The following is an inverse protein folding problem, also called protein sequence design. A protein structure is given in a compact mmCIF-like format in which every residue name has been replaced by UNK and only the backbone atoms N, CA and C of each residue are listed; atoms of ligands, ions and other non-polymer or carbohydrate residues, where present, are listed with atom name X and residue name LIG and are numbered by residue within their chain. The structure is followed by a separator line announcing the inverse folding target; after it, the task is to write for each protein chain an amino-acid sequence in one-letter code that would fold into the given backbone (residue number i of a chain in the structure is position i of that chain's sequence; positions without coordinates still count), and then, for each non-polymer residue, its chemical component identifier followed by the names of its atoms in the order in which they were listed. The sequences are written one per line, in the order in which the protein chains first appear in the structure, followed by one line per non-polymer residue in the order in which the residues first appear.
data_IF_565594490728
#
_entry.id   IF_565594490728
#
_cell.length_a   1.000
_cell.length_b   1.000
_cell.length_c   1.000
_cell.angle_alpha   90.00
_cell.angle_beta   90.00
_cell.angle_gamma   90.00
#
_symmetry.space_group_name_H-M   'P 1'
#
loop_
_entity.id
_entity.type
_entity.pdbx_description
1 polymer ?
2 water ?
#
# COMPACT_ATOMS: atom_id res chain seq x y z
N UNK A 7 41.82 2.32 -88.31
CA UNK A 7 41.92 0.86 -88.45
C UNK A 7 40.59 0.23 -87.97
N UNK A 8 40.03 -0.59 -88.84
CA UNK A 8 38.83 -1.27 -88.54
C UNK A 8 39.10 -2.18 -87.38
N UNK A 9 40.26 -2.80 -87.36
CA UNK A 9 40.50 -3.85 -86.40
C UNK A 9 40.65 -3.23 -85.05
N UNK A 10 41.18 -2.02 -85.01
CA UNK A 10 41.28 -1.28 -83.75
C UNK A 10 39.89 -0.91 -83.24
N UNK A 11 39.02 -0.48 -84.12
CA UNK A 11 37.64 -0.19 -83.73
C UNK A 11 36.94 -1.45 -83.25
N UNK A 12 37.11 -2.54 -83.99
CA UNK A 12 36.45 -3.78 -83.56
C UNK A 12 36.90 -4.22 -82.20
N UNK A 13 38.15 -4.01 -81.88
CA UNK A 13 38.62 -4.48 -80.61
C UNK A 13 38.06 -3.68 -79.46
N UNK A 14 37.95 -2.36 -79.67
CA UNK A 14 37.32 -1.50 -78.69
C UNK A 14 35.89 -1.93 -78.52
N UNK A 15 35.22 -2.34 -79.59
CA UNK A 15 33.81 -2.69 -79.44
C UNK A 15 33.65 -4.01 -78.66
N UNK A 16 34.51 -4.97 -78.93
CA UNK A 16 34.45 -6.23 -78.17
C UNK A 16 34.67 -6.03 -76.68
N UNK A 17 35.66 -5.21 -76.36
CA UNK A 17 35.94 -4.85 -74.98
C UNK A 17 34.74 -4.20 -74.29
N UNK A 18 34.17 -3.22 -74.96
CA UNK A 18 32.95 -2.58 -74.41
C UNK A 18 31.82 -3.61 -74.21
N UNK A 19 31.57 -4.45 -75.19
CA UNK A 19 30.59 -5.53 -75.04
C UNK A 19 30.87 -6.37 -73.79
N UNK A 20 32.14 -6.67 -73.56
CA UNK A 20 32.50 -7.39 -72.33
C UNK A 20 32.28 -6.59 -71.04
N UNK A 21 32.68 -5.32 -71.05
CA UNK A 21 32.35 -4.45 -69.94
C UNK A 21 30.85 -4.35 -69.69
N UNK A 22 30.09 -4.21 -70.76
CA UNK A 22 28.62 -4.15 -70.57
C UNK A 22 28.01 -5.41 -69.95
N UNK A 23 28.43 -6.59 -70.36
CA UNK A 23 27.94 -7.82 -69.75
C UNK A 23 28.26 -7.87 -68.26
N UNK A 24 29.43 -7.35 -67.92
CA UNK A 24 29.93 -7.37 -66.54
C UNK A 24 29.19 -6.36 -65.70
N UNK A 25 28.87 -5.23 -66.31
CA UNK A 25 28.08 -4.27 -65.61
C UNK A 25 26.75 -4.88 -65.26
N UNK A 26 26.05 -5.43 -66.24
CA UNK A 26 24.72 -5.92 -65.97
C UNK A 26 24.77 -6.98 -64.85
N UNK A 27 25.80 -7.83 -64.88
CA UNK A 27 26.02 -8.78 -63.80
C UNK A 27 26.08 -8.09 -62.44
N UNK A 28 26.91 -7.06 -62.32
CA UNK A 28 27.02 -6.34 -61.05
C UNK A 28 25.70 -5.81 -60.63
N UNK A 29 24.99 -5.19 -61.56
CA UNK A 29 23.75 -4.51 -61.22
C UNK A 29 22.85 -5.59 -60.60
N UNK A 30 22.69 -6.69 -61.31
CA UNK A 30 21.87 -7.83 -60.86
C UNK A 30 22.01 -8.16 -59.37
N UNK A 31 23.24 -8.23 -58.86
CA UNK A 31 23.47 -8.79 -57.53
C UNK A 31 23.39 -7.73 -56.43
N UNK A 32 23.36 -6.45 -56.80
CA UNK A 32 23.46 -5.38 -55.82
C UNK A 32 22.42 -5.50 -54.71
N UNK A 33 21.17 -5.43 -55.11
CA UNK A 33 20.01 -5.62 -54.23
C UNK A 33 20.19 -6.69 -53.17
N UNK A 34 20.16 -7.93 -53.64
CA UNK A 34 20.37 -9.09 -52.80
C UNK A 34 21.63 -8.89 -51.96
N UNK A 35 22.65 -8.26 -52.51
CA UNK A 35 23.82 -7.97 -51.69
C UNK A 35 23.57 -6.94 -50.60
N UNK A 36 22.85 -5.86 -50.90
CA UNK A 36 22.61 -4.77 -49.91
C UNK A 36 21.66 -5.22 -48.80
N UNK A 37 20.54 -5.80 -49.17
CA UNK A 37 19.51 -6.17 -48.18
C UNK A 37 19.71 -7.52 -47.48
N UNK A 38 20.36 -8.47 -48.16
CA UNK A 38 20.51 -9.79 -47.57
C UNK A 38 21.87 -9.89 -46.92
N UNK A 39 21.89 -10.14 -45.61
CA UNK A 39 23.14 -10.16 -44.83
C UNK A 39 23.14 -11.35 -43.92
N UNK A 40 24.32 -11.68 -43.35
CA UNK A 40 24.42 -12.83 -42.41
C UNK A 40 24.57 -12.34 -41.01
N UNK A 41 23.74 -12.83 -40.11
CA UNK A 41 23.87 -12.43 -38.72
C UNK A 41 24.99 -13.28 -38.06
N UNK A 42 25.15 -13.15 -36.75
CA UNK A 42 26.23 -13.84 -36.04
C UNK A 42 26.01 -15.32 -35.85
N UNK A 43 24.87 -15.84 -36.22
CA UNK A 43 24.64 -17.31 -36.26
C UNK A 43 25.02 -17.90 -37.58
N UNK A 44 25.19 -17.05 -38.58
CA UNK A 44 25.33 -17.52 -39.94
C UNK A 44 24.02 -17.68 -40.67
N UNK A 45 22.90 -17.25 -40.05
CA UNK A 45 21.61 -17.16 -40.76
C UNK A 45 21.61 -15.93 -41.69
N UNK A 46 21.06 -16.10 -42.88
CA UNK A 46 20.89 -15.01 -43.79
C UNK A 46 19.63 -14.29 -43.32
N UNK A 47 19.79 -12.99 -43.16
CA UNK A 47 18.70 -12.12 -42.76
C UNK A 47 18.47 -11.04 -43.80
N UNK A 48 17.20 -10.74 -44.08
CA UNK A 48 16.81 -9.70 -44.99
C UNK A 48 16.46 -8.50 -44.16
N UNK A 49 17.16 -7.43 -44.42
CA UNK A 49 17.10 -6.22 -43.62
C UNK A 49 15.69 -5.66 -43.68
N UNK A 50 15.06 -5.79 -44.83
CA UNK A 50 13.76 -5.16 -45.04
C UNK A 50 12.74 -5.83 -44.15
N UNK A 51 12.87 -7.16 -44.01
CA UNK A 51 11.90 -7.98 -43.27
C UNK A 51 12.07 -7.82 -41.78
N UNK A 52 13.24 -7.39 -41.36
CA UNK A 52 13.46 -6.98 -39.99
C UNK A 52 12.83 -5.65 -39.62
N UNK A 53 12.58 -4.82 -40.61
CA UNK A 53 12.04 -3.47 -40.33
C UNK A 53 10.56 -3.30 -40.69
N UNK A 54 10.14 -3.95 -41.77
CA UNK A 54 8.79 -3.91 -42.27
C UNK A 54 8.13 -5.32 -42.26
N UNK A 55 6.92 -5.43 -41.73
CA UNK A 55 6.31 -6.72 -41.56
C UNK A 55 5.82 -7.20 -42.93
N UNK A 56 6.45 -8.25 -43.44
CA UNK A 56 6.14 -8.86 -44.76
C UNK A 56 4.79 -9.60 -44.78
N UNK A 57 4.29 -10.00 -43.60
CA UNK A 57 3.00 -10.68 -43.54
C UNK A 57 2.38 -10.54 -42.16
N UNK A 58 1.58 -9.46 -41.95
CA UNK A 58 0.95 -9.25 -40.65
C UNK A 58 -0.08 -10.35 -40.34
N UNK A 59 -0.09 -10.81 -39.09
CA UNK A 59 -0.92 -11.90 -38.67
C UNK A 59 -0.94 -11.84 -37.18
N UNK A 60 -2.06 -11.39 -36.60
CA UNK A 60 -2.19 -11.18 -35.16
C UNK A 60 -1.95 -12.45 -34.38
N UNK A 61 -2.11 -13.62 -35.03
CA UNK A 61 -1.97 -14.94 -34.40
C UNK A 61 -0.56 -15.54 -34.47
N UNK A 62 0.34 -14.92 -35.23
CA UNK A 62 1.66 -15.49 -35.43
C UNK A 62 2.53 -15.13 -34.25
N UNK A 63 2.58 -16.03 -33.30
CA UNK A 63 3.38 -15.91 -32.11
C UNK A 63 4.90 -15.82 -32.37
N UNK A 64 5.41 -16.06 -33.59
CA UNK A 64 6.86 -15.85 -33.81
C UNK A 64 7.14 -14.52 -34.49
N UNK A 65 6.14 -13.68 -34.71
CA UNK A 65 6.33 -12.44 -35.41
C UNK A 65 7.24 -11.55 -34.54
N UNK A 66 8.19 -10.89 -35.20
CA UNK A 66 9.05 -9.95 -34.47
C UNK A 66 8.30 -8.63 -34.24
N UNK A 67 7.10 -8.51 -34.82
CA UNK A 67 6.33 -7.29 -34.81
C UNK A 67 5.16 -7.37 -33.80
N UNK A 68 5.08 -8.45 -33.04
CA UNK A 68 3.94 -8.76 -32.21
C UNK A 68 3.91 -7.88 -30.96
N UNK A 69 2.73 -7.40 -30.63
CA UNK A 69 2.41 -6.80 -29.33
C UNK A 69 1.35 -7.53 -28.54
N UNK A 70 1.50 -7.45 -27.22
CA UNK A 70 0.61 -8.06 -26.23
C UNK A 70 -0.40 -6.99 -25.82
N UNK A 71 -1.67 -7.28 -26.08
CA UNK A 71 -2.73 -6.33 -25.86
C UNK A 71 -2.80 -6.02 -24.36
N UNK A 72 -3.11 -4.76 -24.05
CA UNK A 72 -3.14 -4.28 -22.69
C UNK A 72 -4.26 -4.88 -21.89
N UNK A 73 -5.32 -5.33 -22.59
CA UNK A 73 -6.37 -6.16 -21.99
C UNK A 73 -6.80 -7.26 -22.90
N UNK A 74 -7.40 -8.32 -22.31
CA UNK A 74 -8.01 -9.46 -23.04
C UNK A 74 -7.11 -10.64 -23.36
N UNK A 75 -5.82 -10.54 -23.01
CA UNK A 75 -4.87 -11.62 -23.24
C UNK A 75 -4.73 -12.14 -24.72
N UNK A 76 -4.86 -11.27 -25.68
CA UNK A 76 -4.57 -11.60 -27.08
C UNK A 76 -3.41 -10.69 -27.57
N UNK A 77 -3.02 -10.84 -28.84
CA UNK A 77 -1.91 -10.16 -29.45
C UNK A 77 -2.36 -9.44 -30.70
N UNK A 78 -1.52 -8.51 -31.10
CA UNK A 78 -1.73 -7.71 -32.29
C UNK A 78 -0.42 -7.59 -33.01
N UNK A 79 -0.45 -7.88 -34.31
CA UNK A 79 0.74 -7.84 -35.14
C UNK A 79 0.90 -6.49 -35.85
N UNK A 80 2.02 -5.78 -35.65
CA UNK A 80 2.21 -4.43 -36.23
C UNK A 80 2.93 -4.36 -37.55
N UNK A 81 2.86 -3.22 -38.21
CA UNK A 81 3.33 -3.11 -39.59
C UNK A 81 4.87 -2.91 -39.82
N UNK A 82 5.50 -2.22 -38.86
CA UNK A 82 6.93 -1.86 -38.85
C UNK A 82 7.46 -2.00 -37.45
N UNK A 83 8.78 -2.09 -37.36
CA UNK A 83 9.41 -2.26 -36.08
C UNK A 83 9.17 -1.07 -35.16
N UNK A 84 9.14 0.14 -35.69
CA UNK A 84 8.93 1.28 -34.86
C UNK A 84 7.53 1.31 -34.27
N UNK A 85 6.56 0.81 -34.99
CA UNK A 85 5.21 0.75 -34.48
C UNK A 85 5.17 -0.17 -33.33
N UNK A 86 5.90 -1.30 -33.45
CA UNK A 86 5.88 -2.33 -32.40
C UNK A 86 6.45 -1.75 -31.11
N UNK A 87 7.56 -1.06 -31.31
CA UNK A 87 8.29 -0.52 -30.19
C UNK A 87 7.45 0.52 -29.48
N UNK A 88 6.81 1.40 -30.23
CA UNK A 88 5.98 2.42 -29.58
C UNK A 88 4.72 1.90 -28.96
N UNK A 89 4.12 0.84 -29.53
CA UNK A 89 3.03 0.19 -28.81
C UNK A 89 3.43 -0.43 -27.48
N UNK A 90 4.54 -1.15 -27.45
CA UNK A 90 5.14 -1.58 -26.21
C UNK A 90 5.34 -0.41 -25.21
N UNK A 91 5.82 0.68 -25.79
CA UNK A 91 6.21 1.84 -25.02
C UNK A 91 5.00 2.46 -24.31
N UNK A 92 3.83 2.48 -24.97
CA UNK A 92 2.66 3.14 -24.41
C UNK A 92 1.62 2.20 -23.86
N UNK A 93 1.47 1.00 -24.48
CA UNK A 93 0.44 0.06 -24.03
C UNK A 93 0.96 -1.09 -23.15
N UNK A 94 2.27 -1.20 -23.05
CA UNK A 94 2.90 -2.11 -22.12
C UNK A 94 3.60 -3.28 -22.79
N UNK A 95 4.40 -3.99 -21.99
CA UNK A 95 5.02 -5.19 -22.45
C UNK A 95 4.26 -6.31 -21.78
N UNK A 96 4.60 -7.56 -22.15
CA UNK A 96 3.84 -8.67 -21.58
C UNK A 96 4.09 -8.65 -20.10
N UNK A 97 3.01 -8.80 -19.34
CA UNK A 97 2.93 -8.81 -17.89
C UNK A 97 3.02 -7.45 -17.23
N UNK A 98 3.29 -6.42 -17.99
CA UNK A 98 3.31 -4.99 -17.48
C UNK A 98 2.49 -4.05 -18.35
N UNK A 99 1.25 -3.80 -17.94
CA UNK A 99 0.23 -3.04 -18.72
C UNK A 99 -0.43 -2.02 -17.82
N UNK A 100 -0.49 -0.84 -18.33
CA UNK A 100 -1.27 0.27 -17.72
C UNK A 100 -2.18 0.73 -18.82
N UNK A 101 -3.46 0.77 -18.50
CA UNK A 101 -4.53 1.31 -19.36
C UNK A 101 -4.84 2.76 -18.96
N UNK A 102 -4.46 3.72 -19.79
CA UNK A 102 -4.39 5.12 -19.31
C UNK A 102 -5.45 5.99 -19.96
N UNK A 103 -5.88 7.02 -19.23
CA UNK A 103 -6.70 8.08 -19.81
C UNK A 103 -5.84 9.00 -20.70
N UNK A 104 -6.43 10.11 -21.17
CA UNK A 104 -5.66 11.12 -21.94
C UNK A 104 -5.36 12.42 -21.11
N UNK A 105 -5.31 12.29 -19.80
CA UNK A 105 -4.98 13.45 -18.94
C UNK A 105 -3.56 14.01 -19.15
N UNK A 106 -3.36 15.15 -18.50
CA UNK A 106 -2.08 15.82 -18.37
C UNK A 106 -1.56 15.37 -17.03
N UNK A 107 -0.25 15.30 -16.82
CA UNK A 107 0.25 14.91 -15.50
C UNK A 107 0.31 16.16 -14.60
N UNK A 108 0.51 15.99 -13.32
CA UNK A 108 0.78 17.14 -12.44
C UNK A 108 2.15 17.81 -12.68
N UNK A 109 3.13 17.09 -13.23
CA UNK A 109 4.49 17.65 -13.38
C UNK A 109 4.84 18.15 -14.76
N UNK A 110 4.28 17.55 -15.78
CA UNK A 110 4.80 17.75 -17.11
C UNK A 110 3.70 17.49 -18.08
N UNK A 111 4.05 17.43 -19.35
CA UNK A 111 3.05 17.30 -20.36
C UNK A 111 2.40 15.88 -20.36
N UNK A 112 3.09 14.80 -19.98
CA UNK A 112 2.43 13.48 -20.11
C UNK A 112 1.78 13.11 -18.81
N UNK A 113 0.99 12.04 -18.86
CA UNK A 113 0.42 11.41 -17.67
C UNK A 113 1.19 10.15 -17.20
N UNK A 114 2.47 10.08 -17.57
CA UNK A 114 3.45 9.08 -17.15
C UNK A 114 3.64 9.04 -15.61
N UNK A 115 4.24 7.94 -15.14
CA UNK A 115 4.76 7.89 -13.81
C UNK A 115 6.06 8.73 -13.84
N UNK A 116 6.57 9.01 -12.67
CA UNK A 116 7.76 9.81 -12.55
C UNK A 116 8.53 9.30 -11.33
N UNK A 117 9.65 8.63 -11.61
CA UNK A 117 10.48 8.06 -10.54
C UNK A 117 11.59 9.08 -10.18
N UNK A 118 11.26 10.01 -9.32
CA UNK A 118 12.18 11.14 -8.95
C UNK A 118 13.29 10.74 -7.97
N UNK A 119 13.08 9.73 -7.11
CA UNK A 119 14.07 9.34 -6.13
C UNK A 119 15.10 8.36 -6.64
N UNK A 120 16.33 8.46 -6.14
CA UNK A 120 17.33 7.44 -6.48
C UNK A 120 16.82 6.08 -6.00
N UNK A 121 17.02 5.06 -6.83
CA UNK A 121 16.55 3.74 -6.58
C UNK A 121 15.06 3.69 -6.30
N UNK A 122 14.30 4.57 -6.93
CA UNK A 122 12.87 4.57 -6.71
C UNK A 122 12.20 3.88 -7.94
N UNK A 123 10.99 3.45 -7.71
CA UNK A 123 10.21 2.83 -8.75
C UNK A 123 8.80 3.52 -8.73
N UNK A 124 8.40 4.01 -9.88
CA UNK A 124 7.11 4.59 -10.04
C UNK A 124 6.33 3.96 -11.21
N UNK A 125 5.10 3.59 -10.88
CA UNK A 125 4.27 2.77 -11.76
C UNK A 125 2.88 3.28 -11.76
N UNK A 126 2.39 3.55 -12.97
CA UNK A 126 0.97 3.84 -13.21
C UNK A 126 0.71 5.30 -13.61
N UNK A 127 -0.55 5.63 -13.84
CA UNK A 127 -0.87 6.91 -14.45
C UNK A 127 -0.68 7.98 -13.35
N UNK A 128 0.19 8.93 -13.66
CA UNK A 128 0.44 10.03 -12.76
C UNK A 128 0.89 9.56 -11.36
N UNK A 129 1.68 8.48 -11.37
CA UNK A 129 2.22 7.91 -10.18
C UNK A 129 3.54 8.61 -9.97
N UNK A 130 3.69 9.32 -8.87
CA UNK A 130 4.86 10.21 -8.73
C UNK A 130 5.65 9.93 -7.47
N UNK A 131 6.94 9.69 -7.63
CA UNK A 131 7.88 9.72 -6.58
C UNK A 131 8.71 11.02 -6.71
N UNK A 132 8.73 11.83 -5.64
CA UNK A 132 9.39 13.17 -5.69
C UNK A 132 10.88 13.10 -5.81
N UNK A 133 11.48 14.17 -6.32
CA UNK A 133 12.95 14.17 -6.16
C UNK A 133 13.36 14.01 -4.74
N UNK A 134 14.35 13.17 -4.48
CA UNK A 134 14.83 12.96 -3.11
C UNK A 134 14.12 11.93 -2.29
N UNK A 135 13.04 11.37 -2.83
CA UNK A 135 12.31 10.31 -2.13
C UNK A 135 13.00 8.99 -2.46
N UNK A 136 14.21 8.80 -1.98
CA UNK A 136 15.00 7.68 -2.41
C UNK A 136 14.54 6.28 -1.90
N UNK A 137 14.79 5.25 -2.70
CA UNK A 137 14.35 3.89 -2.35
C UNK A 137 12.81 3.77 -2.14
N UNK A 138 12.05 4.62 -2.79
CA UNK A 138 10.63 4.65 -2.57
C UNK A 138 9.84 3.91 -3.69
N UNK A 139 8.58 3.66 -3.46
CA UNK A 139 7.71 2.96 -4.40
C UNK A 139 6.33 3.62 -4.49
N UNK A 140 5.93 3.94 -5.69
CA UNK A 140 4.57 4.34 -6.00
C UNK A 140 3.99 3.42 -7.09
N UNK A 141 2.79 2.99 -6.83
CA UNK A 141 2.08 2.02 -7.66
C UNK A 141 0.61 2.32 -7.56
N UNK A 142 0.13 2.93 -8.64
CA UNK A 142 -1.28 3.31 -8.79
C UNK A 142 -1.52 4.73 -9.27
N UNK A 143 -2.71 4.89 -9.87
CA UNK A 143 -3.17 6.18 -10.40
C UNK A 143 -3.09 7.26 -9.31
N UNK A 144 -2.39 8.35 -9.59
CA UNK A 144 -2.33 9.53 -8.68
C UNK A 144 -1.65 9.32 -7.36
N UNK A 145 -0.82 8.29 -7.29
CA UNK A 145 -0.10 8.05 -6.05
C UNK A 145 0.99 9.16 -5.99
N UNK A 146 1.38 9.47 -4.78
CA UNK A 146 2.44 10.43 -4.57
C UNK A 146 3.26 10.00 -3.39
N UNK A 147 4.55 9.99 -3.56
CA UNK A 147 5.44 9.66 -2.48
C UNK A 147 6.52 10.77 -2.39
N UNK A 148 6.60 11.40 -1.24
CA UNK A 148 7.64 12.43 -0.95
C UNK A 148 8.66 12.02 0.06
N UNK A 149 8.44 10.92 0.74
CA UNK A 149 9.36 10.52 1.79
C UNK A 149 10.37 9.54 1.28
N UNK A 150 11.51 9.44 1.96
CA UNK A 150 12.42 8.37 1.66
C UNK A 150 11.87 7.01 2.19
N UNK A 151 12.30 5.96 1.53
CA UNK A 151 11.95 4.56 1.86
C UNK A 151 10.47 4.38 2.11
N UNK A 152 9.68 5.00 1.24
CA UNK A 152 8.24 5.10 1.43
C UNK A 152 7.48 4.35 0.35
N UNK A 153 6.21 4.08 0.60
CA UNK A 153 5.38 3.24 -0.26
C UNK A 153 3.97 3.84 -0.34
N UNK A 154 3.52 4.11 -1.55
CA UNK A 154 2.13 4.41 -1.78
C UNK A 154 1.57 3.46 -2.83
N UNK A 155 0.48 2.79 -2.50
CA UNK A 155 -0.20 1.93 -3.47
C UNK A 155 -1.68 2.19 -3.42
N UNK A 156 -2.25 2.32 -4.60
CA UNK A 156 -3.64 2.59 -4.68
C UNK A 156 -3.96 3.85 -5.49
N UNK A 157 -5.19 4.30 -5.33
CA UNK A 157 -5.74 5.43 -6.10
C UNK A 157 -5.57 6.64 -5.25
N UNK A 158 -4.71 7.57 -5.61
CA UNK A 158 -4.52 8.76 -4.82
C UNK A 158 -3.86 8.57 -3.47
N UNK A 159 -3.12 7.45 -3.28
CA UNK A 159 -2.43 7.21 -2.03
C UNK A 159 -1.24 8.16 -1.97
N UNK A 160 -1.03 8.72 -0.80
CA UNK A 160 0.13 9.52 -0.56
C UNK A 160 0.85 9.13 0.66
N UNK A 161 2.14 8.97 0.48
CA UNK A 161 3.07 8.63 1.53
C UNK A 161 4.07 9.78 1.52
N UNK A 162 3.89 10.71 2.47
CA UNK A 162 4.66 12.00 2.47
C UNK A 162 5.73 12.14 3.54
N UNK A 163 5.65 11.33 4.59
CA UNK A 163 6.70 11.28 5.59
C UNK A 163 7.76 10.27 5.21
N UNK A 164 8.88 10.30 5.92
CA UNK A 164 9.92 9.31 5.76
C UNK A 164 9.48 7.96 6.35
N UNK A 165 9.83 6.88 5.67
CA UNK A 165 9.35 5.55 6.04
C UNK A 165 7.85 5.47 6.30
N UNK A 166 7.12 6.03 5.34
CA UNK A 166 5.69 6.13 5.42
C UNK A 166 5.08 5.04 4.48
N UNK A 167 3.93 4.51 4.87
CA UNK A 167 3.26 3.50 4.08
C UNK A 167 1.81 3.88 3.91
N UNK A 168 1.32 3.87 2.65
CA UNK A 168 -0.03 4.31 2.38
C UNK A 168 -0.67 3.43 1.34
N UNK A 169 -1.57 2.55 1.76
CA UNK A 169 -2.12 1.56 0.86
C UNK A 169 -3.65 1.66 0.97
N UNK A 170 -4.23 1.91 -0.19
CA UNK A 170 -5.65 2.10 -0.31
C UNK A 170 -6.01 3.42 -1.01
N UNK A 171 -7.27 3.79 -0.88
CA UNK A 171 -7.78 4.93 -1.70
C UNK A 171 -7.64 6.20 -0.89
N UNK A 172 -6.87 7.13 -1.39
CA UNK A 172 -6.78 8.50 -0.83
C UNK A 172 -6.30 8.61 0.59
N UNK A 173 -5.55 7.63 1.12
CA UNK A 173 -4.90 7.90 2.45
C UNK A 173 -3.75 8.82 2.30
N UNK A 174 -3.51 9.60 3.35
CA UNK A 174 -2.44 10.54 3.33
C UNK A 174 -1.68 10.35 4.65
N UNK A 175 -0.44 9.91 4.53
CA UNK A 175 0.45 9.67 5.65
C UNK A 175 1.61 10.66 5.64
N UNK A 176 1.58 11.64 6.56
CA UNK A 176 2.66 12.65 6.69
C UNK A 176 3.64 12.26 7.78
N UNK A 177 3.19 11.51 8.76
CA UNK A 177 4.08 11.06 9.84
C UNK A 177 5.24 10.26 9.35
N UNK A 178 6.38 10.45 9.96
CA UNK A 178 7.49 9.56 9.76
C UNK A 178 7.25 8.21 10.48
N UNK A 179 7.69 7.15 9.83
CA UNK A 179 7.68 5.76 10.39
C UNK A 179 6.25 5.38 10.70
N UNK A 180 5.34 5.83 9.81
CA UNK A 180 3.96 5.66 10.03
C UNK A 180 3.24 5.04 8.84
N UNK A 181 2.03 4.57 9.02
CA UNK A 181 1.28 4.13 7.88
C UNK A 181 -0.21 3.98 8.08
N UNK A 182 -0.87 3.76 6.93
CA UNK A 182 -2.33 3.64 6.86
C UNK A 182 -2.69 2.65 5.71
N UNK A 183 -3.51 1.69 6.09
CA UNK A 183 -4.13 0.76 5.19
C UNK A 183 -5.64 0.92 5.37
N UNK A 184 -6.30 1.20 4.26
CA UNK A 184 -7.70 1.48 4.24
C UNK A 184 -8.04 2.52 3.19
N UNK A 185 -9.09 3.31 3.44
CA UNK A 185 -9.43 4.35 2.52
C UNK A 185 -9.78 5.68 3.31
N UNK A 186 -9.43 6.83 2.79
CA UNK A 186 -9.86 8.12 3.38
C UNK A 186 -9.23 8.44 4.72
N UNK A 187 -8.12 7.78 5.09
CA UNK A 187 -7.53 8.00 6.41
C UNK A 187 -6.34 8.98 6.32
N UNK A 188 -6.14 9.73 7.37
CA UNK A 188 -4.98 10.60 7.44
C UNK A 188 -4.17 10.26 8.64
N UNK A 189 -2.87 10.12 8.52
CA UNK A 189 -2.05 9.85 9.64
C UNK A 189 -0.94 10.87 9.64
N UNK A 190 -1.04 11.80 10.62
CA UNK A 190 0.03 12.80 10.85
C UNK A 190 1.02 12.46 11.96
N UNK A 191 0.54 11.77 13.00
CA UNK A 191 1.42 11.13 13.97
C UNK A 191 2.58 10.40 13.38
N UNK A 192 3.72 10.46 14.05
CA UNK A 192 4.87 9.65 13.76
C UNK A 192 4.78 8.32 14.52
N UNK A 193 5.36 7.27 13.97
CA UNK A 193 5.33 5.94 14.59
C UNK A 193 3.90 5.48 14.90
N UNK A 194 3.00 5.80 13.99
CA UNK A 194 1.55 5.53 14.22
C UNK A 194 1.00 4.81 13.02
N UNK A 195 0.07 3.87 13.26
CA UNK A 195 -0.51 3.05 12.23
C UNK A 195 -2.05 2.95 12.37
N UNK A 196 -2.70 3.01 11.22
CA UNK A 196 -4.14 2.86 11.10
C UNK A 196 -4.54 1.76 10.07
N UNK A 197 -5.41 0.87 10.50
CA UNK A 197 -6.10 -0.06 9.57
C UNK A 197 -7.58 0.29 9.69
N UNK A 198 -8.16 0.72 8.58
CA UNK A 198 -9.56 1.15 8.56
C UNK A 198 -9.74 2.45 7.78
N UNK A 199 -10.95 3.00 7.90
CA UNK A 199 -11.47 4.03 6.96
C UNK A 199 -11.84 5.29 7.70
N UNK A 200 -11.57 6.41 7.07
CA UNK A 200 -11.93 7.76 7.56
C UNK A 200 -11.43 8.04 8.95
N UNK A 201 -10.21 7.58 9.20
CA UNK A 201 -9.59 7.86 10.53
C UNK A 201 -8.75 9.08 10.40
N UNK A 202 -8.59 9.77 11.51
CA UNK A 202 -7.60 10.83 11.61
C UNK A 202 -6.69 10.68 12.83
N UNK A 203 -5.38 10.45 12.59
CA UNK A 203 -4.46 10.03 13.64
C UNK A 203 -3.37 11.13 13.78
N UNK A 204 -3.60 12.01 14.74
CA UNK A 204 -2.74 13.23 14.87
C UNK A 204 -1.59 12.96 15.83
N UNK A 205 -1.71 11.89 16.64
CA UNK A 205 -0.77 11.62 17.72
C UNK A 205 0.24 10.57 17.34
N UNK A 206 1.32 10.57 18.07
CA UNK A 206 2.43 9.67 17.86
C UNK A 206 2.21 8.32 18.58
N UNK A 207 2.95 7.30 18.13
CA UNK A 207 2.87 5.95 18.78
C UNK A 207 1.46 5.53 19.05
N UNK A 208 0.60 5.80 18.05
CA UNK A 208 -0.83 5.57 18.11
C UNK A 208 -1.23 4.50 17.03
N UNK A 209 -2.10 3.61 17.42
CA UNK A 209 -2.58 2.54 16.58
C UNK A 209 -4.06 2.54 16.59
N UNK A 210 -4.63 2.41 15.39
CA UNK A 210 -6.04 2.38 15.21
C UNK A 210 -6.38 1.19 14.31
N UNK A 211 -7.31 0.40 14.80
CA UNK A 211 -7.90 -0.74 14.02
C UNK A 211 -9.42 -0.46 14.14
N UNK A 212 -9.96 0.27 13.20
CA UNK A 212 -11.27 0.84 13.36
C UNK A 212 -11.59 1.79 12.25
N UNK A 213 -12.84 2.27 12.20
CA UNK A 213 -13.24 3.28 11.19
C UNK A 213 -13.76 4.48 11.95
N UNK A 214 -13.72 5.63 11.29
CA UNK A 214 -14.26 6.86 11.83
C UNK A 214 -13.67 7.21 13.16
N UNK A 215 -12.40 6.87 13.34
CA UNK A 215 -11.72 7.27 14.57
C UNK A 215 -10.96 8.60 14.38
N UNK A 216 -11.24 9.59 15.22
CA UNK A 216 -10.54 10.87 15.12
C UNK A 216 -9.95 11.40 16.43
N UNK A 217 -10.30 10.83 17.58
CA UNK A 217 -9.75 11.23 18.86
C UNK A 217 -8.79 10.16 19.37
N UNK A 218 -7.54 10.56 19.55
CA UNK A 218 -6.48 9.67 19.99
C UNK A 218 -5.58 10.44 20.97
N UNK A 219 -4.79 9.69 21.72
CA UNK A 219 -3.78 10.20 22.61
C UNK A 219 -2.51 9.52 22.25
N UNK A 220 -1.36 10.19 22.37
CA UNK A 220 -0.12 9.50 22.09
C UNK A 220 0.02 8.23 22.93
N UNK A 221 0.53 7.19 22.30
CA UNK A 221 0.68 5.90 22.99
C UNK A 221 -0.61 5.09 23.03
N UNK A 222 -1.70 5.66 22.52
CA UNK A 222 -3.00 4.98 22.57
C UNK A 222 -3.22 3.89 21.46
N UNK A 223 -4.21 3.05 21.74
CA UNK A 223 -4.71 2.07 20.79
C UNK A 223 -6.22 2.12 20.74
N UNK A 224 -6.75 2.36 19.56
CA UNK A 224 -8.18 2.54 19.45
C UNK A 224 -8.73 1.42 18.59
N UNK A 225 -9.68 0.73 19.18
CA UNK A 225 -10.24 -0.48 18.59
C UNK A 225 -11.73 -0.24 18.33
N UNK A 226 -12.07 -0.27 17.03
CA UNK A 226 -13.43 -0.36 16.55
C UNK A 226 -14.05 0.93 16.03
N UNK A 227 -15.17 0.74 15.31
CA UNK A 227 -15.90 1.83 14.63
C UNK A 227 -16.36 2.82 15.69
N UNK A 228 -15.91 4.07 15.56
CA UNK A 228 -16.35 5.18 16.43
C UNK A 228 -15.72 5.29 17.80
N UNK A 229 -14.75 4.44 18.12
CA UNK A 229 -14.11 4.52 19.41
C UNK A 229 -13.21 5.77 19.44
N UNK A 230 -12.82 6.16 20.64
CA UNK A 230 -12.14 7.41 20.88
C UNK A 230 -11.30 7.23 22.11
N UNK A 231 -10.03 7.54 22.00
CA UNK A 231 -9.13 7.57 23.15
C UNK A 231 -8.99 9.03 23.56
N UNK A 232 -9.36 9.35 24.79
CA UNK A 232 -9.30 10.72 25.27
C UNK A 232 -8.53 10.84 26.57
N UNK A 233 -7.90 9.76 27.05
CA UNK A 233 -7.24 9.77 28.32
C UNK A 233 -5.89 9.10 28.17
N UNK A 234 -4.94 9.58 28.98
CA UNK A 234 -3.60 9.03 28.98
C UNK A 234 -3.11 8.73 30.35
N UNK A 235 -1.83 9.05 30.57
CA UNK A 235 -1.09 8.85 31.83
C UNK A 235 -1.73 9.59 33.01
N UNK A 236 -1.56 9.03 34.21
CA UNK A 236 -1.86 9.72 35.47
C UNK A 236 -3.29 9.75 35.92
N UNK A 237 -4.12 8.82 35.39
CA UNK A 237 -5.49 8.69 35.85
C UNK A 237 -5.50 7.82 37.10
N UNK A 238 -5.94 8.44 38.18
CA UNK A 238 -6.02 7.78 39.46
C UNK A 238 -7.19 6.80 39.39
N UNK A 239 -6.94 5.56 39.75
CA UNK A 239 -7.96 4.56 39.61
C UNK A 239 -9.01 4.85 40.65
N UNK A 240 -10.20 4.34 40.41
CA UNK A 240 -11.23 4.31 41.37
C UNK A 240 -10.75 3.49 42.56
N UNK A 241 -10.96 4.07 43.75
CA UNK A 241 -10.60 3.39 45.00
C UNK A 241 -11.68 3.61 46.07
N UNK A 242 -11.97 2.57 46.84
CA UNK A 242 -12.70 2.73 48.10
C UNK A 242 -11.92 3.63 49.06
N UNK A 243 -12.57 4.67 49.53
CA UNK A 243 -11.98 5.57 50.52
C UNK A 243 -11.80 4.83 51.85
N UNK A 244 -12.69 3.87 52.13
CA UNK A 244 -12.54 2.93 53.27
C UNK A 244 -11.42 1.87 53.07
N UNK A 245 -10.56 2.02 52.06
CA UNK A 245 -9.49 1.05 51.81
C UNK A 245 -8.20 1.34 52.59
N UNK A 246 -7.45 0.28 52.86
CA UNK A 246 -6.23 0.38 53.65
C UNK A 246 -5.17 1.13 52.86
N UNK A 247 -4.08 1.51 53.53
CA UNK A 247 -2.99 2.20 52.86
C UNK A 247 -2.24 1.34 51.84
N UNK A 248 -1.88 0.10 52.20
CA UNK A 248 -1.23 -0.81 51.22
C UNK A 248 -2.11 -1.05 49.97
N UNK A 249 -3.43 -1.17 50.16
CA UNK A 249 -4.34 -1.43 49.03
C UNK A 249 -4.52 -0.25 48.12
N UNK A 250 -4.49 0.94 48.69
CA UNK A 250 -4.52 2.12 47.85
C UNK A 250 -3.23 2.27 47.03
N UNK A 251 -2.07 1.89 47.60
CA UNK A 251 -0.84 1.99 46.83
C UNK A 251 -0.75 0.94 45.74
N UNK A 252 -1.32 -0.23 45.95
CA UNK A 252 -1.30 -1.25 44.91
C UNK A 252 -2.06 -0.76 43.73
N UNK A 253 -3.23 -0.17 43.96
CA UNK A 253 -3.96 0.52 42.90
C UNK A 253 -3.13 1.62 42.24
N UNK A 254 -2.71 2.59 43.06
CA UNK A 254 -1.80 3.64 42.56
C UNK A 254 -0.59 3.12 41.78
N UNK A 255 -0.01 1.99 42.17
CA UNK A 255 1.09 1.42 41.38
C UNK A 255 0.72 1.09 39.90
N UNK A 256 -0.56 0.86 39.61
CA UNK A 256 -0.98 0.47 38.27
C UNK A 256 -1.50 1.69 37.49
N UNK A 257 -1.26 2.89 38.00
CA UNK A 257 -1.82 4.10 37.39
C UNK A 257 -1.27 4.16 35.96
N UNK A 258 -2.15 4.52 35.03
CA UNK A 258 -1.80 4.67 33.62
C UNK A 258 -0.52 5.49 33.35
N UNK A 259 0.22 5.00 32.36
CA UNK A 259 1.54 5.53 31.95
C UNK A 259 1.48 6.21 30.58
N UNK A 260 0.40 6.04 29.83
CA UNK A 260 0.37 6.50 28.43
C UNK A 260 -1.06 6.36 27.91
N UNK A 261 -1.26 6.60 26.62
CA UNK A 261 -2.61 6.64 26.02
C UNK A 261 -3.29 5.31 26.24
N UNK A 262 -4.59 5.41 26.43
CA UNK A 262 -5.50 4.28 26.70
C UNK A 262 -5.64 3.31 25.54
N UNK A 263 -6.12 2.10 25.88
CA UNK A 263 -6.76 1.27 24.87
C UNK A 263 -8.27 1.67 24.91
N UNK A 264 -8.80 2.22 23.83
CA UNK A 264 -10.19 2.59 23.81
C UNK A 264 -10.98 1.57 23.00
N UNK A 265 -12.04 1.03 23.56
CA UNK A 265 -12.91 0.13 22.80
C UNK A 265 -14.30 0.75 22.54
N UNK A 266 -14.48 2.02 22.88
CA UNK A 266 -15.80 2.67 22.68
C UNK A 266 -15.59 4.15 22.89
N UNK A 267 -16.64 4.87 23.21
CA UNK A 267 -16.57 6.31 23.41
C UNK A 267 -17.83 6.70 24.22
N UNK A 268 -17.68 6.66 25.53
CA UNK A 268 -18.79 6.99 26.44
C UNK A 268 -19.48 8.35 26.11
N UNK A 269 -18.70 9.34 25.66
CA UNK A 269 -19.20 10.66 25.19
C UNK A 269 -20.40 10.59 24.28
N UNK A 270 -20.33 9.65 23.33
CA UNK A 270 -21.28 9.48 22.25
C UNK A 270 -22.07 8.22 22.44
N UNK A 271 -22.07 7.71 23.65
CA UNK A 271 -22.86 6.56 23.92
C UNK A 271 -22.36 5.27 23.29
N UNK A 272 -21.06 5.15 23.02
CA UNK A 272 -20.54 3.94 22.37
C UNK A 272 -19.79 3.09 23.40
N UNK A 273 -20.23 1.85 23.58
CA UNK A 273 -19.66 0.93 24.56
C UNK A 273 -19.60 -0.49 24.06
N UNK A 274 -18.48 -1.20 24.29
CA UNK A 274 -18.31 -2.58 23.84
C UNK A 274 -17.96 -3.38 25.05
N UNK A 275 -18.61 -4.54 25.15
CA UNK A 275 -18.20 -5.57 26.08
C UNK A 275 -16.88 -6.16 25.61
N UNK A 276 -16.13 -6.67 26.55
CA UNK A 276 -14.92 -7.43 26.17
C UNK A 276 -15.18 -8.84 26.61
N UNK A 277 -15.16 -9.79 25.67
CA UNK A 277 -15.64 -11.14 25.91
C UNK A 277 -14.48 -12.12 25.73
N UNK A 278 -14.62 -13.35 26.25
CA UNK A 278 -13.52 -14.35 26.27
C UNK A 278 -12.33 -14.09 27.19
N UNK A 279 -12.60 -13.36 28.25
CA UNK A 279 -11.56 -12.83 29.18
C UNK A 279 -11.30 -13.80 30.34
N UNK A 280 -10.04 -14.24 30.48
CA UNK A 280 -9.69 -15.22 31.52
C UNK A 280 -9.56 -14.45 32.79
N UNK A 281 -9.86 -15.08 33.91
CA UNK A 281 -9.76 -14.48 35.23
C UNK A 281 -8.37 -13.93 35.45
N UNK A 282 -8.32 -12.74 36.02
CA UNK A 282 -7.02 -12.10 36.20
C UNK A 282 -6.32 -12.75 37.41
N UNK A 283 -4.99 -12.67 37.44
CA UNK A 283 -4.20 -13.28 38.48
C UNK A 283 -3.47 -12.21 39.23
N UNK A 284 -2.72 -11.37 38.51
CA UNK A 284 -1.93 -10.36 39.16
C UNK A 284 -2.56 -8.99 39.03
N UNK A 285 -1.98 -8.05 39.77
CA UNK A 285 -2.67 -6.76 40.10
C UNK A 285 -3.15 -5.98 38.89
N UNK A 286 -2.37 -6.04 37.81
CA UNK A 286 -2.69 -5.25 36.60
C UNK A 286 -3.31 -6.12 35.52
N UNK A 287 -3.91 -7.26 35.94
CA UNK A 287 -4.69 -8.09 35.00
C UNK A 287 -6.13 -7.61 35.13
N UNK A 288 -6.87 -7.69 34.02
CA UNK A 288 -8.32 -7.39 34.03
C UNK A 288 -9.05 -8.47 34.82
N UNK A 289 -10.21 -8.07 35.35
CA UNK A 289 -11.07 -8.87 36.15
C UNK A 289 -12.27 -9.27 35.29
N UNK A 290 -12.76 -10.50 35.43
CA UNK A 290 -14.03 -10.88 34.79
C UNK A 290 -15.22 -11.02 35.73
N UNK A 291 -16.41 -11.24 35.16
CA UNK A 291 -17.69 -11.34 35.86
C UNK A 291 -17.69 -12.46 36.88
N UNK A 292 -17.16 -13.63 36.51
CA UNK A 292 -16.94 -14.72 37.48
C UNK A 292 -16.24 -14.25 38.78
N UNK A 293 -15.25 -13.38 38.67
CA UNK A 293 -14.47 -12.95 39.86
C UNK A 293 -15.30 -11.94 40.68
N UNK A 294 -16.13 -11.16 40.00
CA UNK A 294 -17.09 -10.26 40.65
C UNK A 294 -18.23 -11.03 41.31
N UNK A 295 -18.70 -12.11 40.67
CA UNK A 295 -19.77 -12.92 41.26
C UNK A 295 -19.42 -13.55 42.62
N UNK A 296 -18.18 -13.99 42.79
CA UNK A 296 -17.74 -14.56 44.07
C UNK A 296 -17.83 -13.52 45.22
N UNK A 297 -17.60 -12.27 44.85
CA UNK A 297 -17.68 -11.14 45.78
C UNK A 297 -19.15 -10.83 46.07
N UNK A 298 -19.95 -10.76 45.03
CA UNK A 298 -21.41 -10.56 45.19
C UNK A 298 -22.02 -11.62 46.10
N UNK A 299 -21.65 -12.88 45.88
CA UNK A 299 -22.21 -13.95 46.68
C UNK A 299 -21.85 -13.82 48.14
N UNK A 300 -20.60 -13.43 48.40
CA UNK A 300 -20.14 -13.10 49.74
C UNK A 300 -20.85 -11.89 50.32
N UNK A 301 -21.17 -10.91 49.52
CA UNK A 301 -21.94 -9.78 50.05
C UNK A 301 -23.27 -10.32 50.59
N UNK A 302 -23.94 -11.22 49.85
CA UNK A 302 -25.23 -11.81 50.26
C UNK A 302 -25.11 -12.62 51.53
N UNK A 303 -24.10 -13.47 51.62
CA UNK A 303 -23.80 -14.22 52.83
C UNK A 303 -23.59 -13.26 54.04
N UNK A 304 -22.95 -12.11 53.80
CA UNK A 304 -22.72 -11.13 54.87
C UNK A 304 -24.04 -10.50 55.30
N UNK A 305 -24.84 -10.13 54.30
CA UNK A 305 -26.10 -9.52 54.58
C UNK A 305 -27.03 -10.40 55.36
N UNK A 306 -26.93 -11.73 55.15
CA UNK A 306 -27.78 -12.68 55.82
C UNK A 306 -27.36 -12.91 57.26
N UNK A 307 -26.06 -12.94 57.54
CA UNK A 307 -25.61 -12.94 58.93
C UNK A 307 -26.06 -11.65 59.65
N UNK A 308 -25.99 -10.51 58.99
CA UNK A 308 -26.40 -9.21 59.60
C UNK A 308 -27.87 -9.23 59.92
N UNK A 309 -28.68 -9.71 58.99
CA UNK A 309 -30.14 -9.80 59.26
C UNK A 309 -30.45 -10.65 60.51
N UNK A 310 -29.76 -11.78 60.62
CA UNK A 310 -29.90 -12.62 61.79
C UNK A 310 -29.39 -11.89 63.04
N UNK A 311 -28.21 -11.27 62.98
CA UNK A 311 -27.73 -10.48 64.13
C UNK A 311 -28.73 -9.41 64.59
N UNK A 312 -29.30 -8.69 63.64
CA UNK A 312 -30.32 -7.69 63.96
C UNK A 312 -31.53 -8.31 64.66
N UNK A 313 -31.95 -9.47 64.19
CA UNK A 313 -33.00 -10.22 64.82
C UNK A 313 -32.74 -10.59 66.26
N UNK A 314 -31.55 -11.15 66.50
CA UNK A 314 -31.10 -11.46 67.84
C UNK A 314 -31.09 -10.26 68.74
N UNK A 315 -30.56 -9.16 68.24
CA UNK A 315 -30.40 -7.94 69.06
C UNK A 315 -31.78 -7.40 69.46
N UNK A 316 -32.75 -7.50 68.52
CA UNK A 316 -34.08 -7.00 68.83
C UNK A 316 -34.71 -7.79 69.93
N UNK A 317 -34.51 -9.11 69.92
CA UNK A 317 -35.02 -9.97 70.95
C UNK A 317 -34.30 -9.71 72.27
N UNK A 318 -32.99 -9.57 72.18
CA UNK A 318 -32.19 -9.29 73.39
C UNK A 318 -32.74 -8.04 74.07
N UNK A 319 -33.00 -7.00 73.27
CA UNK A 319 -33.51 -5.74 73.83
C UNK A 319 -34.85 -5.93 74.55
N UNK A 320 -35.75 -6.69 73.95
CA UNK A 320 -37.03 -7.01 74.60
C UNK A 320 -36.82 -7.89 75.84
N UNK A 321 -35.91 -8.85 75.75
CA UNK A 321 -35.72 -9.78 76.87
C UNK A 321 -35.24 -9.05 78.09
N UNK A 322 -34.31 -8.14 77.88
CA UNK A 322 -33.85 -7.28 78.97
C UNK A 322 -35.02 -6.62 79.71
N UNK A 323 -35.89 -5.90 78.99
CA UNK A 323 -37.10 -5.27 79.61
C UNK A 323 -38.12 -6.28 80.21
#
# INVERSE_FOLDING_TARGET
MKQIEDKIEEILSKIYHIENEIARIKKLIAVITSNITEVVDGNGNKVNIIDQVVNTKPDNKNQDSLFLTYDKQGQETTDRLTIGQTVQKMNTDGIKFFHTNADTSKGDLGTTNDSSAGGLNSTAIGVNAIVANGADSSVALGHNTKVNGKQSIAIGSGAEALGNQSISIGTGNKVTGDHSGAIGDGTIVNGANSYSVGNNNQVLTDDTFVLGNNVTKTIAGSVVLGNGSAATTGAGEAGYALSVATNADKAAITKTTSSTGAVAVGDASSGIYRQITGVAAGSVDSDAVNVAQMKQIEDKIEEILSKIYHIENEIARIKKLIKLHHHHHH
#
